data_IF_740855932583
#
_entry.id   IF_740855932583
#
_cell.length_a   1.000
_cell.length_b   1.000
_cell.length_c   1.000
_cell.angle_alpha   90.00
_cell.angle_beta   90.00
_cell.angle_gamma   90.00
#
_symmetry.space_group_name_H-M   'P 1'
#
loop_
_entity.id
_entity.type
_entity.pdbx_description
1 polymer ?
#
# COMPACT_ATOMS: atom_id res chain seq x y z
N UNK A 1 10.69 -7.32 -24.65
CA UNK A 1 9.97 -7.15 -23.73
C UNK A 1 10.13 -8.16 -22.52
N UNK A 2 10.10 -9.55 -23.35
CA UNK A 2 10.99 -10.81 -21.72
C UNK A 2 11.40 -9.68 -20.68
N UNK A 3 12.91 -9.72 -21.09
CA UNK A 3 13.78 -9.27 -20.59
C UNK A 3 13.46 -7.90 -19.18
N UNK A 4 12.63 -7.48 -19.74
CA UNK A 4 11.71 -6.29 -18.95
C UNK A 4 10.97 -6.80 -17.72
N UNK A 5 10.09 -7.84 -18.12
CA UNK A 5 9.30 -8.68 -17.16
C UNK A 5 10.46 -9.41 -15.79
N UNK A 6 11.02 -9.90 -16.30
CA UNK A 6 11.71 -10.18 -15.90
C UNK A 6 12.48 -9.91 -14.46
N UNK A 7 13.28 -8.17 -15.17
CA UNK A 7 13.89 -7.81 -14.61
C UNK A 7 12.94 -6.88 -13.48
N UNK A 8 11.98 -6.60 -14.00
CA UNK A 8 10.59 -6.18 -13.12
C UNK A 8 10.64 -7.33 -11.56
N UNK A 9 10.14 -8.12 -12.63
CA UNK A 9 10.21 -9.75 -11.57
C UNK A 9 11.61 -9.85 -10.20
N UNK A 10 12.42 -9.38 -10.46
CA UNK A 10 13.44 -9.30 -9.75
C UNK A 10 13.52 -8.76 -8.94
N UNK A 11 13.13 -7.33 -9.24
CA UNK A 11 13.19 -6.00 -8.77
C UNK A 11 12.29 -6.07 -7.33
N UNK A 12 10.44 -6.77 -7.93
CA UNK A 12 9.82 -6.44 -6.71
C UNK A 12 9.83 -7.74 -6.13
N UNK A 13 10.72 -8.89 -6.45
CA UNK A 13 11.16 -9.65 -5.30
C UNK A 13 11.97 -9.62 -4.40
N UNK A 14 12.55 -8.58 -4.53
CA UNK A 14 14.12 -8.37 -3.68
C UNK A 14 13.38 -7.69 -2.65
N UNK A 15 12.67 -6.38 -3.20
CA UNK A 15 11.92 -5.46 -2.27
C UNK A 15 11.10 -6.17 -1.57
N UNK A 16 10.15 -6.90 -2.08
CA UNK A 16 9.40 -8.31 -1.25
C UNK A 16 10.19 -8.75 0.40
N UNK A 17 11.25 -9.33 -0.48
CA UNK A 17 12.15 -10.09 0.85
C UNK A 17 12.64 -9.13 1.21
N UNK A 18 13.36 -8.03 1.33
CA UNK A 18 13.56 -7.16 2.26
C UNK A 18 12.59 -6.74 3.14
N UNK A 19 11.13 -6.51 2.50
CA UNK A 19 10.40 -6.10 3.59
C UNK A 19 9.42 -7.01 4.72
N UNK A 20 9.63 -8.66 4.03
CA UNK A 20 9.36 -9.65 4.84
C UNK A 20 10.60 -9.66 6.17
N UNK A 21 12.43 -9.66 5.60
CA UNK A 21 13.02 -9.94 6.30
C UNK A 21 13.03 -8.46 7.48
N UNK A 22 12.54 -7.03 7.01
CA UNK A 22 12.23 -6.31 8.17
C UNK A 22 11.32 -6.80 9.07
N UNK A 23 10.06 -7.38 8.65
CA UNK A 23 8.92 -7.85 9.29
C UNK A 23 9.42 -8.89 10.42
N UNK A 24 10.28 -10.11 9.94
CA UNK A 24 10.33 -10.68 10.81
C UNK A 24 11.69 -10.39 12.12
N UNK A 25 12.60 -9.18 11.50
CA UNK A 25 13.68 -8.55 12.59
C UNK A 25 12.42 -8.26 13.49
N UNK A 26 11.17 -7.11 13.04
CA UNK A 26 10.50 -6.40 14.38
C UNK A 26 10.67 -7.03 14.93
N UNK A 27 9.50 -8.78 14.40
CA UNK A 27 8.72 -9.41 15.16
C UNK A 27 9.58 -10.09 16.07
N UNK A 28 10.94 -10.64 16.23
CA UNK A 28 11.83 -11.58 16.84
C UNK A 28 12.28 -10.29 18.06
N UNK A 29 12.52 -9.17 17.68
CA UNK A 29 13.04 -7.99 18.52
C UNK A 29 12.34 -7.69 19.23
N UNK A 30 10.91 -7.52 19.45
CA UNK A 30 9.58 -6.50 20.06
C UNK A 30 8.79 -7.73 20.01
N UNK A 31 9.13 -8.99 20.86
CA UNK A 31 7.39 -9.72 20.71
C UNK A 31 6.06 -9.12 21.43
N UNK A 32 6.55 -8.51 22.54
CA UNK A 32 5.70 -7.65 23.43
C UNK A 32 5.00 -7.00 23.16
N UNK A 33 5.09 -6.23 21.95
CA UNK A 33 4.30 -5.07 20.96
C UNK A 33 3.41 -6.20 19.86
N UNK A 34 2.59 -6.02 19.89
CA UNK A 34 1.59 -6.51 18.70
C UNK A 34 1.31 -5.52 17.24
N UNK A 35 0.81 -5.98 16.70
CA UNK A 35 0.68 -5.64 15.54
C UNK A 35 0.98 -3.91 15.48
N UNK A 36 2.07 -3.53 15.46
CA UNK A 36 2.35 -1.76 15.11
C UNK A 36 2.31 -1.52 13.44
N UNK A 37 2.06 -0.48 13.68
CA UNK A 37 1.52 0.10 12.27
C UNK A 37 2.87 -0.05 11.03
N UNK A 38 4.07 -0.13 11.67
CA UNK A 38 5.32 -0.71 10.75
C UNK A 38 5.49 -2.13 10.59
N UNK A 39 4.72 -2.95 11.61
CA UNK A 39 4.84 -4.17 10.98
C UNK A 39 3.57 -4.55 9.99
N UNK A 40 2.64 -3.75 9.83
CA UNK A 40 1.38 -3.79 8.98
C UNK A 40 1.98 -3.07 7.61
N UNK A 41 2.93 -2.15 7.73
CA UNK A 41 3.54 -1.24 6.24
C UNK A 41 4.58 -2.54 5.74
N UNK A 42 5.47 -3.05 6.69
CA UNK A 42 5.73 -4.13 5.98
C UNK A 42 5.26 -5.31 5.01
N UNK A 43 4.77 -6.01 6.04
CA UNK A 43 3.75 -7.09 5.81
C UNK A 43 2.87 -6.50 4.47
N UNK A 44 2.78 -5.96 4.72
CA UNK A 44 1.53 -4.84 2.99
C UNK A 44 2.54 -4.80 1.94
N UNK A 45 3.96 -4.49 2.11
CA UNK A 45 5.16 -3.79 1.32
C UNK A 45 5.25 -5.52 0.45
N UNK A 46 5.23 -6.69 1.40
CA UNK A 46 5.82 -7.86 1.14
C UNK A 46 4.74 -8.66 0.30
N UNK A 47 3.47 -8.20 0.43
CA UNK A 47 2.33 -8.82 -0.03
C UNK A 47 2.15 -8.20 -1.63
N UNK A 48 2.13 -6.82 -1.45
CA UNK A 48 2.30 -6.32 -2.98
C UNK A 48 3.20 -6.43 -3.97
N UNK A 49 4.38 -6.18 -3.63
CA UNK A 49 5.55 -6.42 -4.10
C UNK A 49 5.67 -8.08 -4.60
N UNK A 50 5.31 -8.87 -3.65
CA UNK A 50 5.43 -10.30 -3.95
C UNK A 50 4.21 -11.10 -4.60
N UNK A 51 2.85 -10.31 -4.88
CA UNK A 51 2.17 -10.81 -6.04
C UNK A 51 2.73 -9.81 -7.32
N UNK A 52 2.95 -8.63 -7.16
CA UNK A 52 3.72 -8.23 -8.63
C UNK A 52 4.92 -8.87 -9.22
N UNK A 53 5.67 -9.39 -8.34
CA UNK A 53 6.77 -10.14 -8.69
C UNK A 53 6.51 -11.60 -9.74
N UNK A 54 5.05 -12.43 -8.59
CA UNK A 54 4.58 -13.66 -9.37
C UNK A 54 4.05 -12.82 -11.07
N UNK A 55 3.24 -11.86 -10.81
CA UNK A 55 2.87 -11.61 -11.55
C UNK A 55 3.73 -11.29 -13.28
N UNK A 56 4.80 -10.52 -12.49
CA UNK A 56 5.83 -10.19 -13.79
C UNK A 56 6.72 -11.61 -14.44
N UNK A 57 6.76 -12.33 -13.08
CA UNK A 57 7.42 -13.90 -13.47
C UNK A 57 6.92 -14.64 -14.02
N UNK A 58 5.29 -14.73 -13.96
CA UNK A 58 4.39 -15.76 -14.85
C UNK A 58 3.86 -14.95 -16.15
N UNK A 59 4.34 -13.31 -16.36
CA UNK A 59 3.86 -13.01 -17.63
C UNK A 59 3.28 -13.64 -18.39
N UNK A 60 3.83 -14.55 -19.11
CA UNK A 60 3.39 -15.59 -20.14
C UNK A 60 2.18 -16.19 -19.88
N UNK A 61 2.03 -16.98 -18.77
CA UNK A 61 1.09 -17.52 -18.08
C UNK A 61 -0.28 -16.56 -17.50
N UNK A 62 0.08 -15.61 -17.01
CA UNK A 62 -1.21 -14.35 -16.99
C UNK A 62 -1.41 -14.09 -18.18
N UNK A 63 -1.01 -13.24 -19.64
CA UNK A 63 -1.19 -13.48 -20.66
C UNK A 63 -2.32 -14.15 -21.40
N UNK A 64 -2.00 -15.56 -21.26
CA UNK A 64 -2.71 -16.55 -21.80
C UNK A 64 -4.31 -16.88 -20.65
N UNK A 65 -4.56 -16.16 -19.79
CA UNK A 65 -5.92 -16.51 -19.12
C UNK A 65 -6.73 -16.17 -19.70
N UNK A 66 -8.33 -17.13 -19.27
CA UNK A 66 -9.26 -16.71 -20.50
C UNK A 66 -10.22 -17.04 -18.88
N UNK A 67 -10.95 -16.31 -18.66
CA UNK A 67 -11.41 -14.84 -19.60
C UNK A 67 -10.56 -13.84 -18.99
N UNK A 68 -10.69 -13.03 -19.94
CA UNK A 68 -9.45 -11.48 -19.84
C UNK A 68 -9.59 -10.65 -18.65
N UNK A 69 -10.43 -10.78 -17.67
CA UNK A 69 -10.71 -10.21 -16.60
C UNK A 69 -9.98 -10.59 -15.76
N UNK A 70 -9.57 -11.96 -15.62
CA UNK A 70 -8.72 -12.55 -14.62
C UNK A 70 -7.51 -11.82 -15.07
N UNK A 71 -7.02 -11.54 -15.78
CA UNK A 71 -5.77 -11.02 -16.34
C UNK A 71 -5.78 -9.43 -15.80
N UNK A 72 -7.08 -8.77 -15.84
CA UNK A 72 -7.13 -7.67 -15.19
C UNK A 72 -7.22 -7.18 -13.60
N UNK A 73 -7.65 -8.65 -13.35
CA UNK A 73 -7.79 -8.28 -11.50
C UNK A 73 -6.62 -8.47 -11.23
N UNK A 74 -5.70 -9.38 -11.88
CA UNK A 74 -4.24 -9.79 -11.38
C UNK A 74 -3.57 -8.40 -11.69
N UNK A 75 -3.66 -8.09 -12.93
CA UNK A 75 -2.67 -6.37 -12.61
C UNK A 75 -3.14 -5.44 -11.52
N UNK A 76 -4.53 -5.23 -11.85
CA UNK A 76 -5.34 -4.06 -10.94
C UNK A 76 -5.33 -3.97 -9.07
N UNK A 77 -5.36 -5.54 -9.36
CA UNK A 77 -5.08 -6.00 -7.34
C UNK A 77 -3.88 -4.99 -6.69
N UNK A 78 -2.56 -5.30 -7.28
CA UNK A 78 -1.35 -4.77 -6.50
C UNK A 78 -1.16 -3.50 -7.11
N UNK A 79 -2.35 -2.12 -7.67
CA UNK A 79 -2.04 -1.30 -7.79
C UNK A 79 -3.13 -0.77 -6.62
N UNK A 80 -4.86 -1.73 -6.09
CA UNK A 80 -5.74 -1.07 -4.75
C UNK A 80 -4.94 -1.61 -4.09
N UNK A 81 -4.03 -2.66 -3.59
CA UNK A 81 -3.13 -3.04 -2.50
C UNK A 81 -2.19 -2.05 -2.28
N UNK A 82 -1.38 -1.41 -3.03
CA UNK A 82 -0.30 -0.28 -3.00
C UNK A 82 -1.36 0.83 -2.58
N UNK A 83 -2.01 1.53 -3.14
CA UNK A 83 -3.23 2.61 -2.80
C UNK A 83 -3.36 2.38 -1.15
N UNK A 84 -4.42 1.00 -0.93
CA UNK A 84 -4.23 0.91 0.82
C UNK A 84 -2.66 1.12 1.67
N UNK A 85 -1.62 0.16 1.16
CA UNK A 85 -0.78 0.73 1.74
C UNK A 85 -0.05 1.93 2.02
N UNK A 86 -0.22 2.68 0.61
CA UNK A 86 0.08 4.31 0.76
C UNK A 86 -0.75 5.22 1.93
N UNK A 87 -1.97 5.18 1.70
CA UNK A 87 -2.83 5.71 2.42
C UNK A 87 -3.32 5.10 3.80
N UNK A 88 -2.47 3.91 4.20
CA UNK A 88 -2.15 3.35 5.62
C UNK A 88 -0.92 4.32 6.25
N UNK A 89 0.14 4.78 5.39
CA UNK A 89 1.39 5.05 5.60
C UNK A 89 0.69 7.31 6.02
N UNK A 90 0.22 7.00 5.24
CA UNK A 90 -0.18 9.18 4.97
C UNK A 90 -1.19 8.63 6.63
N UNK A 91 -2.43 7.81 6.41
CA UNK A 91 -2.76 7.68 8.02
C UNK A 91 -1.63 7.94 8.88
N UNK A 92 -0.87 6.91 8.93
CA UNK A 92 0.01 6.64 10.14
C UNK A 92 0.59 7.98 10.66
N UNK A 93 1.09 8.44 9.39
CA UNK A 93 1.66 10.41 10.01
C UNK A 93 0.92 11.28 10.16
N UNK A 94 -0.13 11.39 9.86
CA UNK A 94 -1.33 12.08 10.40
C UNK A 94 -1.68 11.48 11.72
N UNK A 95 -2.07 10.44 11.98
CA UNK A 95 -2.29 10.86 13.40
C UNK A 95 -0.79 10.68 14.60
N UNK A 96 0.38 10.71 14.15
CA UNK A 96 1.92 11.38 14.72
C UNK A 96 1.34 12.76 14.72
N UNK A 97 0.92 13.66 13.78
CA UNK A 97 0.62 14.91 13.45
C UNK A 97 -0.15 15.19 14.28
N UNK A 98 -1.20 14.49 14.35
CA UNK A 98 -2.75 15.16 15.76
C UNK A 98 -2.23 14.92 16.81
N UNK A 99 -1.38 13.36 16.59
CA UNK A 99 -0.85 13.19 18.40
C UNK A 99 -0.55 14.25 19.08
N UNK A 100 0.45 14.81 18.11
CA UNK A 100 2.02 15.88 18.48
C UNK A 100 1.14 17.18 18.67
N UNK A 101 0.14 17.52 18.25
CA UNK A 101 -1.26 18.86 18.70
C UNK A 101 -2.25 18.55 19.24
N UNK A 102 -2.44 17.39 20.28
CA UNK A 102 -3.21 16.88 20.55
C UNK A 102 -4.72 16.70 20.34
N UNK A 103 -4.96 17.08 18.96
CA UNK A 103 -6.18 16.34 18.10
C UNK A 103 -6.37 14.80 19.03
N UNK A 104 -7.83 14.98 18.03
CA UNK A 104 -8.84 14.10 18.22
C UNK A 104 -8.07 12.95 16.78
N UNK A 105 -7.86 11.71 16.67
CA UNK A 105 -7.88 10.41 16.00
C UNK A 105 -8.57 10.35 15.09
N UNK A 106 -9.95 9.59 16.05
CA UNK A 106 -11.00 8.92 15.93
C UNK A 106 -11.26 9.08 14.20
N UNK A 107 -11.73 9.83 13.89
CA UNK A 107 -11.98 10.13 12.37
C UNK A 107 -10.76 9.91 11.54
N UNK A 108 -9.69 10.20 11.53
CA UNK A 108 -8.91 9.71 10.79
C UNK A 108 -9.50 7.81 10.33
N UNK A 109 -9.12 7.23 10.92
CA UNK A 109 -9.64 5.99 11.03
C UNK A 109 -10.84 5.75 9.96
N UNK A 110 -11.70 6.13 10.42
CA UNK A 110 -12.82 5.82 9.56
C UNK A 110 -12.45 6.57 8.39
N UNK A 111 -12.38 7.96 8.20
CA UNK A 111 -11.63 8.05 6.38
C UNK A 111 -11.21 7.25 5.60
N UNK A 112 -10.13 6.74 6.59
CA UNK A 112 -8.88 6.23 5.33
C UNK A 112 -9.51 4.47 5.35
N UNK A 113 -10.92 3.98 6.25
CA UNK A 113 -11.59 2.56 6.16
C UNK A 113 -12.63 3.31 4.90
N UNK A 114 -13.58 4.00 5.09
CA UNK A 114 -14.59 4.28 4.06
C UNK A 114 -13.58 4.81 2.68
N UNK A 115 -12.74 5.12 2.90
CA UNK A 115 -12.10 5.74 1.56
C UNK A 115 -11.37 4.37 0.54
N UNK A 116 -11.03 3.55 1.21
CA UNK A 116 -10.54 1.99 0.79
C UNK A 116 -11.85 0.87 0.65
N UNK A 117 -12.93 0.99 1.50
CA UNK A 117 -13.81 0.56 0.83
C UNK A 117 -14.42 0.96 -0.07
N UNK A 118 -14.98 2.43 -0.13
CA UNK A 118 -15.30 2.94 -1.65
C UNK A 118 -14.22 2.65 -2.73
N UNK A 119 -13.21 2.56 -2.63
CA UNK A 119 -12.24 2.41 -3.94
C UNK A 119 -12.48 1.18 -4.26
N UNK A 120 -12.39 0.02 -3.23
CA UNK A 120 -12.34 -1.31 -3.73
C UNK A 120 -13.36 -2.11 -4.17
N UNK A 121 -14.83 -1.51 -3.62
CA UNK A 121 -16.12 -1.63 -4.33
C UNK A 121 -16.38 -1.38 -5.77
N UNK A 122 -15.71 -0.09 -6.15
CA UNK A 122 -16.10 0.48 -7.54
C UNK A 122 -15.32 -0.35 -8.59
N UNK A 123 -13.99 -1.05 -7.93
CA UNK A 123 -12.82 -1.80 -8.53
C UNK A 123 -13.96 -3.10 -8.70
N UNK A 124 -14.56 -3.54 -7.55
CA UNK A 124 -15.08 -5.36 -7.66
C UNK A 124 -16.43 -4.75 -8.67
N UNK A 125 -17.56 -3.57 -8.52
CA UNK A 125 -18.03 -3.21 -9.61
C UNK A 125 -18.16 -3.68 -10.88
N UNK A 126 -16.61 -2.74 -11.39
CA UNK A 126 -16.20 -2.72 -12.58
C UNK A 126 -15.49 -4.51 -12.96
N UNK A 127 -14.94 -4.84 -12.11
CA UNK A 127 -14.75 -6.55 -12.71
C UNK A 127 -15.37 -7.07 -12.91
N UNK A 128 -16.86 -6.92 -11.73
CA UNK A 128 -17.85 -8.31 -12.56
C UNK A 128 -18.68 -7.51 -13.77
N UNK A 129 -18.70 -6.20 -13.69
CA UNK A 129 -19.16 -6.11 -15.43
C UNK A 129 -18.22 -6.66 -16.46
N UNK A 130 -17.14 -6.27 -16.24
CA UNK A 130 -16.32 -7.20 -17.95
C UNK A 130 -16.37 -8.52 -17.47
N UNK A 131 -16.59 -9.41 -16.41
CA UNK A 131 -16.58 -10.35 -16.21
C UNK A 131 -18.48 -10.72 -17.19
N UNK A 132 -19.27 -10.07 -17.04
CA UNK A 132 -20.38 -10.19 -18.04
C UNK A 132 -20.17 -9.93 -19.21
N UNK A 133 -19.71 -8.63 -19.00
CA UNK A 133 -19.45 -8.24 -21.18
C UNK A 133 -18.75 -7.52 -21.38
N UNK A 134 -17.40 -8.32 -21.92
CA UNK A 134 -16.20 -7.60 -22.50
C UNK A 134 -16.10 -6.77 -23.35
N UNK A 135 -16.17 -5.49 -22.68
CA UNK A 135 -16.40 -4.33 -23.54
C UNK A 135 -15.19 -3.31 -22.68
N UNK A 136 -14.61 -2.84 -24.17
CA UNK A 136 -13.46 -2.31 -24.30
C UNK A 136 -13.90 -0.89 -23.83
N UNK A 137 -14.96 -0.36 -23.43
CA UNK A 137 -15.03 0.90 -22.70
C UNK A 137 -14.95 0.84 -21.30
N UNK A 138 -15.26 -0.23 -20.77
CA UNK A 138 -15.46 -0.37 -19.21
C UNK A 138 -13.47 -0.85 -19.05
N UNK A 139 -13.20 -1.71 -19.85
CA UNK A 139 -11.73 -2.07 -19.73
C UNK A 139 -10.38 -0.95 -19.57
N UNK A 140 -11.10 0.22 -20.13
CA UNK A 140 -10.77 1.85 -20.81
C UNK A 140 -10.76 2.47 -19.46
N UNK A 141 -11.99 2.59 -18.67
CA UNK A 141 -12.42 3.43 -17.37
C UNK A 141 -11.92 2.57 -16.07
N UNK A 142 -11.72 1.48 -16.12
CA UNK A 142 -11.15 0.56 -15.44
C UNK A 142 -9.45 1.06 -15.31
N UNK A 143 -9.12 0.89 -16.21
CA UNK A 143 -7.86 1.00 -16.29
C UNK A 143 -7.29 2.65 -15.48
N UNK A 144 -8.08 3.63 -16.54
CA UNK A 144 -8.17 5.23 -16.21
C UNK A 144 -8.22 5.13 -14.45
N UNK A 145 -9.20 4.69 -14.13
CA UNK A 145 -9.29 4.54 -12.36
C UNK A 145 -8.63 4.32 -11.85
N UNK A 146 -7.70 2.97 -11.76
CA UNK A 146 -6.64 2.96 -11.54
C UNK A 146 -5.30 3.89 -11.42
N UNK A 147 -5.17 4.28 -12.55
CA UNK A 147 -4.38 5.59 -12.84
C UNK A 147 -4.65 6.75 -12.15
N UNK A 148 -5.68 7.30 -12.02
CA UNK A 148 -6.08 8.46 -11.20
C UNK A 148 -6.06 7.89 -9.96
N UNK A 149 -6.53 6.76 -9.06
CA UNK A 149 -6.03 6.15 -7.64
C UNK A 149 -4.76 6.73 -7.15
N UNK A 150 -3.70 5.71 -8.22
CA UNK A 150 -2.64 5.69 -8.03
C UNK A 150 -1.96 7.13 -8.28
N UNK A 151 -1.98 7.76 -8.72
CA UNK A 151 -1.85 9.53 -9.27
C UNK A 151 -2.39 10.37 -7.46
N UNK A 152 -3.49 10.06 -7.09
CA UNK A 152 -4.11 10.66 -5.91
C UNK A 152 -2.69 9.87 -4.39
N UNK A 153 -2.41 9.19 -4.98
CA UNK A 153 -1.86 8.18 -3.59
C UNK A 153 -0.50 8.83 -3.73
N UNK A 154 0.16 9.40 -5.13
CA UNK A 154 1.07 9.56 -5.17
C UNK A 154 1.05 11.00 -4.88
N UNK A 155 0.53 11.33 -4.94
CA UNK A 155 0.44 13.26 -4.05
C UNK A 155 0.09 13.04 -2.96
N UNK A 156 -0.57 12.29 -1.98
CA UNK A 156 -1.09 12.05 -0.59
C UNK A 156 -0.01 11.99 -0.03
N UNK A 157 1.40 11.02 -0.16
CA UNK A 157 2.46 10.65 -0.27
C UNK A 157 3.32 12.07 -0.25
N UNK A 158 3.44 12.71 -1.73
CA UNK A 158 4.30 13.59 -1.57
C UNK A 158 4.07 15.04 -0.21
N UNK A 159 2.60 15.24 -0.09
CA UNK A 159 2.24 16.40 0.90
C UNK A 159 2.24 15.85 1.66
N UNK A 160 1.84 14.95 2.23
CA UNK A 160 1.97 14.47 3.62
C UNK A 160 3.74 13.69 4.45
N UNK A 161 3.96 13.09 3.33
CA UNK A 161 5.66 13.01 3.73
C UNK A 161 6.62 14.15 3.72
N UNK A 162 6.62 14.94 2.83
CA UNK A 162 6.86 16.00 2.81
C UNK A 162 6.88 17.20 4.00
N UNK A 163 5.42 17.27 4.13
CA UNK A 163 5.11 17.78 5.65
C UNK A 163 5.57 17.24 6.97
N UNK A 164 5.86 16.40 6.58
CA UNK A 164 6.30 14.93 7.77
C UNK A 164 7.64 15.02 8.09
N UNK A 165 8.68 15.49 7.14
CA UNK A 165 9.78 15.25 6.82
C UNK A 165 10.24 16.88 7.57
N UNK A 166 9.39 17.71 6.56
CA UNK A 166 9.89 19.22 7.67
C UNK A 166 9.58 19.24 8.83
N UNK A 167 8.60 18.62 9.66
CA UNK A 167 8.05 18.46 10.73
C UNK A 167 9.45 17.85 11.54
N UNK A 168 9.88 16.86 11.35
CA UNK A 168 10.86 15.92 11.96
C UNK A 168 12.26 16.78 11.79
N UNK A 169 12.30 17.50 11.15
CA UNK A 169 13.78 18.44 10.85
C UNK A 169 13.35 19.49 11.98
N UNK A 170 12.46 20.00 12.00
CA UNK A 170 12.14 21.00 12.60
C UNK A 170 12.11 20.82 14.51
N UNK A 171 11.43 19.83 14.55
CA UNK A 171 11.52 19.51 15.53
C UNK A 171 12.74 18.64 16.78
N UNK A 172 13.95 19.09 17.33
CA UNK A 172 14.74 18.14 18.18
C UNK A 172 14.57 16.97 18.76
N UNK A 173 14.86 15.95 19.07
CA UNK A 173 14.14 14.88 19.41
C UNK A 173 14.62 15.07 20.87
N UNK A 174 12.97 15.95 21.15
CA UNK A 174 13.22 15.41 22.86
C UNK A 174 11.60 15.51 22.90
N UNK A 175 11.75 14.41 22.37
CA UNK A 175 10.39 13.47 23.58
C UNK A 175 9.82 13.55 24.61
N UNK A 176 8.46 13.87 24.76
CA UNK A 176 7.80 13.38 26.26
C UNK A 176 7.52 11.48 26.34
N UNK A 177 7.73 11.31 24.76
CA UNK A 177 7.04 9.51 24.84
C UNK A 177 8.31 8.88 24.76
N UNK A 178 9.21 9.23 24.76
CA UNK A 178 10.34 8.51 24.89
C UNK A 178 10.85 8.14 26.08
N UNK A 179 10.13 8.97 27.49
CA UNK A 179 10.22 8.38 28.62
C UNK A 179 9.57 7.17 28.97
N UNK A 180 8.51 6.80 28.40
CA UNK A 180 7.61 5.56 28.84
C UNK A 180 9.09 4.63 27.89
N UNK A 181 8.74 4.67 26.71
CA UNK A 181 9.49 3.85 25.88
C UNK A 181 11.15 3.46 26.10
N UNK A 182 11.62 4.29 26.94
CA UNK A 182 13.43 3.88 27.46
C UNK A 182 13.35 3.33 28.44
N UNK A 183 11.92 2.95 29.11
CA UNK A 183 11.20 2.18 30.49
C UNK A 183 11.03 1.21 29.87
N UNK A 184 11.01 0.69 28.80
CA UNK A 184 10.08 -0.29 28.40
C UNK A 184 11.75 -1.13 27.20
N UNK A 185 12.95 -0.42 27.21
CA UNK A 185 14.17 -0.95 27.10
C UNK A 185 14.73 -1.82 28.23
#
# INVERSE_FOLDING_TARGET
MDAVFYFLCAAYALVSSIALIQLVRIEVRVPEYGWTTQKIFHLMNFIVNGVRAVVFGLHKLVFLLHPKVLISVLLDLPGLLFFSTYTLLVLFWAEIYHQARGLPTDKLKIVYISVNAALYLIQVCIWIYLWINDNSVVEFIGESFIAVVSFMAALGFLIYGGRLFFMLRRFPIESKGRRKKLNEV
#
